data_IF_093170826694
#
_entry.id   IF_093170826694
#
_cell.length_a   1.000
_cell.length_b   1.000
_cell.length_c   1.000
_cell.angle_alpha   90.00
_cell.angle_beta   90.00
_cell.angle_gamma   90.00
#
_symmetry.space_group_name_H-M   'P 1'
#
loop_
_entity.id
_entity.type
_entity.pdbx_description
1 polymer ?
#
# COMPACT_ATOMS: atom_id res chain seq x y z
N UNK A 1 36.37 -11.37 -1.89
CA UNK A 1 35.34 -12.23 -1.58
C UNK A 1 34.16 -11.44 -1.53
N UNK A 2 32.91 -11.33 -2.29
CA UNK A 2 31.94 -10.51 -1.60
C UNK A 2 31.58 -11.08 -0.46
N UNK A 3 31.17 -10.52 0.47
CA UNK A 3 30.69 -11.16 1.99
C UNK A 3 29.13 -11.01 1.45
N UNK A 4 28.10 -12.16 0.91
CA UNK A 4 27.05 -12.39 1.30
C UNK A 4 26.22 -11.60 2.51
N UNK A 5 25.53 -10.25 1.71
CA UNK A 5 24.77 -9.77 2.50
C UNK A 5 23.51 -10.35 3.40
N UNK A 6 23.58 -11.63 2.67
CA UNK A 6 22.80 -12.94 3.46
C UNK A 6 22.58 -13.62 4.38
N UNK A 7 22.44 -13.50 5.46
CA UNK A 7 22.70 -14.47 6.70
C UNK A 7 22.68 -15.79 6.67
N UNK A 8 23.52 -16.27 6.89
CA UNK A 8 23.44 -18.75 6.28
C UNK A 8 22.24 -18.54 6.79
N UNK A 9 21.58 -18.56 8.34
CA UNK A 9 20.42 -19.10 8.66
C UNK A 9 18.87 -18.35 8.04
N UNK A 10 19.01 -17.40 6.66
CA UNK A 10 18.48 -16.87 5.86
C UNK A 10 18.37 -17.53 4.55
N UNK A 11 19.85 -17.48 4.10
CA UNK A 11 19.68 -18.29 2.70
C UNK A 11 19.43 -19.74 3.21
N UNK A 12 19.55 -20.92 4.29
CA UNK A 12 18.65 -21.93 4.19
C UNK A 12 17.10 -22.40 3.89
N UNK A 13 16.55 -21.16 4.36
CA UNK A 13 14.96 -20.84 3.98
C UNK A 13 14.87 -19.95 2.79
N UNK A 14 15.47 -19.65 2.07
CA UNK A 14 15.45 -18.93 1.37
C UNK A 14 14.79 -19.93 -0.05
N UNK A 15 14.99 -21.50 0.14
CA UNK A 15 15.17 -22.31 -0.85
C UNK A 15 13.39 -22.71 -0.71
N UNK A 16 12.67 -22.32 0.29
CA UNK A 16 11.31 -22.71 0.58
C UNK A 16 10.44 -21.55 0.00
N UNK A 17 10.79 -20.24 -0.71
CA UNK A 17 10.63 -19.29 -1.09
C UNK A 17 10.39 -19.52 -2.45
N UNK A 18 9.15 -18.66 -3.10
CA UNK A 18 8.99 -19.03 -4.01
C UNK A 18 10.00 -17.86 -4.98
N UNK A 19 10.56 -18.75 -6.49
CA UNK A 19 11.45 -18.43 -6.94
C UNK A 19 11.82 -16.78 -7.38
N UNK A 20 10.40 -16.23 -7.96
CA UNK A 20 10.14 -14.95 -7.87
C UNK A 20 11.01 -13.74 -6.99
N UNK A 21 10.31 -14.19 -5.33
CA UNK A 21 10.85 -13.29 -4.71
C UNK A 21 12.26 -13.69 -4.06
N UNK A 22 12.76 -15.47 -4.55
CA UNK A 22 14.19 -15.52 -3.71
C UNK A 22 15.06 -14.52 -4.89
N UNK A 23 15.02 -14.47 -5.89
CA UNK A 23 15.59 -13.87 -7.01
C UNK A 23 15.66 -12.34 -6.33
N UNK A 24 14.53 -11.63 -5.95
CA UNK A 24 14.30 -10.07 -5.90
C UNK A 24 15.57 -10.31 -4.48
N UNK A 25 15.61 -11.15 -3.64
CA UNK A 25 15.96 -11.16 -2.15
C UNK A 25 17.64 -11.11 -2.50
N UNK A 26 17.68 -12.04 -3.34
CA UNK A 26 19.17 -12.22 -3.64
C UNK A 26 19.95 -10.98 -4.40
N UNK A 27 18.94 -9.94 -5.63
CA UNK A 27 18.85 -8.90 -6.10
C UNK A 27 19.40 -7.97 -4.94
N UNK A 28 18.31 -8.09 -4.49
CA UNK A 28 18.16 -6.37 -2.96
C UNK A 28 19.65 -6.81 -2.63
N UNK A 29 19.73 -8.24 -1.59
CA UNK A 29 21.69 -8.57 -1.33
C UNK A 29 22.42 -7.71 -2.08
N UNK A 30 22.45 -8.31 -3.68
CA UNK A 30 23.64 -7.77 -4.41
C UNK A 30 23.73 -6.25 -4.60
N UNK A 31 23.10 -5.01 -3.85
CA UNK A 31 22.44 -3.58 -3.80
C UNK A 31 22.07 -3.74 -5.85
N UNK A 32 20.88 -4.45 -6.22
CA UNK A 32 20.79 -4.34 -7.76
C UNK A 32 19.52 -3.96 -7.56
N UNK A 33 18.54 -3.87 -6.39
CA UNK A 33 17.36 -3.41 -6.37
C UNK A 33 16.83 -2.01 -6.44
N UNK A 34 16.30 -1.50 -7.00
CA UNK A 34 16.56 -0.15 -7.62
C UNK A 34 15.83 1.03 -6.00
N UNK A 35 14.82 0.06 -5.74
CA UNK A 35 13.82 0.76 -4.48
C UNK A 35 14.47 0.20 -3.20
N UNK A 36 15.64 -0.46 -3.02
CA UNK A 36 16.71 0.07 -1.24
C UNK A 36 17.44 1.00 -1.58
N UNK A 37 16.86 2.23 -1.48
CA UNK A 37 18.02 3.39 -1.31
C UNK A 37 18.71 3.75 0.04
N UNK A 38 18.21 2.79 0.70
CA UNK A 38 19.32 2.85 2.62
C UNK A 38 20.16 2.15 2.17
N UNK A 39 21.42 2.37 2.95
CA UNK A 39 22.26 1.41 3.42
C UNK A 39 21.96 0.19 3.77
N UNK A 40 22.46 -0.89 4.04
CA UNK A 40 22.62 -2.30 5.01
C UNK A 40 23.48 -3.07 4.82
N UNK A 41 23.93 -4.04 6.13
CA UNK A 41 24.80 -4.93 5.90
C UNK A 41 24.12 -6.12 5.62
N UNK A 42 22.86 -6.94 5.92
CA UNK A 42 22.38 -8.07 5.96
C UNK A 42 21.07 -8.24 5.58
N UNK A 43 20.35 -9.17 5.46
CA UNK A 43 18.99 -9.07 5.04
C UNK A 43 18.55 -10.83 5.60
N UNK A 44 17.99 -10.24 6.32
CA UNK A 44 17.05 -11.39 7.40
C UNK A 44 15.36 -11.61 6.72
N UNK A 45 14.95 -13.04 6.39
CA UNK A 45 13.73 -13.17 6.22
C UNK A 45 12.94 -13.38 7.96
N UNK A 46 11.97 -12.56 7.91
CA UNK A 46 11.18 -12.47 9.50
C UNK A 46 10.02 -13.33 9.96
N UNK A 47 9.34 -12.97 8.51
CA UNK A 47 7.85 -13.57 8.75
C UNK A 47 7.40 -15.08 7.57
N UNK A 48 7.98 -15.77 7.91
CA UNK A 48 7.77 -16.93 7.20
C UNK A 48 8.20 -16.93 5.73
N UNK A 49 8.14 -18.45 5.06
CA UNK A 49 8.67 -18.36 3.77
C UNK A 49 7.81 -18.12 2.14
N UNK A 50 6.68 -17.59 2.72
CA UNK A 50 5.36 -17.33 1.83
C UNK A 50 4.60 -16.07 1.56
N UNK A 51 4.59 -16.22 0.62
CA UNK A 51 4.34 -14.09 0.53
C UNK A 51 2.88 -14.20 0.93
N UNK A 52 2.55 -12.95 1.42
CA UNK A 52 1.07 -12.65 2.18
C UNK A 52 1.25 -11.05 1.97
N UNK A 53 -0.11 -10.39 2.00
CA UNK A 53 -0.28 -9.40 1.91
C UNK A 53 -0.05 -8.39 2.98
N UNK A 54 0.04 -7.55 3.08
CA UNK A 54 0.44 -6.77 4.40
C UNK A 54 -0.84 -6.28 5.12
N UNK A 55 -0.85 -6.91 6.14
CA UNK A 55 -2.15 -6.48 7.35
C UNK A 55 -2.05 -5.39 7.98
N UNK A 56 -1.22 -4.01 7.47
CA UNK A 56 -0.97 -3.03 7.92
C UNK A 56 -1.65 -1.86 7.01
N UNK A 57 -1.29 -2.02 5.89
CA UNK A 57 -2.25 -1.46 4.57
C UNK A 57 -3.65 -2.18 3.80
N UNK A 58 -4.57 -1.94 3.99
CA UNK A 58 -5.63 -2.56 3.94
C UNK A 58 -6.22 -2.44 2.24
N UNK A 59 -5.79 -1.45 1.47
CA UNK A 59 -5.75 -1.00 0.33
C UNK A 59 -4.49 -1.75 -0.42
N UNK A 60 -3.52 -2.41 -0.01
CA UNK A 60 -2.74 -2.95 -0.31
C UNK A 60 -3.00 -4.89 -1.37
N UNK A 61 -2.96 -4.76 -2.25
CA UNK A 61 -3.38 -5.84 -2.93
C UNK A 61 -2.18 -6.96 -3.32
N UNK A 62 -1.14 -6.48 -3.55
CA UNK A 62 -0.12 -7.14 -3.92
C UNK A 62 0.24 -8.45 -2.51
N UNK A 63 0.94 -9.12 -2.77
CA UNK A 63 2.11 -9.92 -1.75
C UNK A 63 3.27 -9.95 -1.73
N UNK A 64 3.27 -9.55 -0.65
CA UNK A 64 5.09 -9.19 -0.09
C UNK A 64 5.18 -10.83 0.45
N UNK A 65 6.82 -10.35 1.12
CA UNK A 65 7.83 -11.36 2.04
C UNK A 65 7.85 -10.07 3.13
N UNK A 66 8.04 -10.34 4.41
CA UNK A 66 8.57 -9.52 5.32
C UNK A 66 9.83 -9.47 5.33
N UNK A 67 11.10 -8.64 4.85
CA UNK A 67 12.09 -8.84 4.77
C UNK A 67 12.55 -7.72 6.00
N UNK A 68 13.67 -8.07 7.16
CA UNK A 68 15.06 -6.85 8.30
C UNK A 68 16.06 -6.84 7.19
N UNK A 69 16.11 -5.17 7.31
CA UNK A 69 17.69 -4.75 7.14
C UNK A 69 18.29 -4.68 8.16
N UNK A 70 19.74 -5.19 8.42
CA UNK A 70 20.22 -4.92 10.03
C UNK A 70 21.52 -4.10 9.23
N UNK A 71 21.42 -3.30 10.11
CA UNK A 71 23.48 -2.42 9.69
C UNK A 71 22.80 -1.14 9.30
N UNK A 72 21.24 -0.83 9.04
CA UNK A 72 21.06 0.08 8.83
C UNK A 72 21.33 1.50 9.59
N UNK A 73 21.19 3.10 9.22
CA UNK A 73 21.85 3.83 9.87
C UNK A 73 20.93 4.38 11.49
N UNK A 74 19.27 4.24 11.09
CA UNK A 74 18.63 4.23 12.67
C UNK A 74 18.06 2.97 12.82
N UNK A 75 19.27 1.89 12.81
CA UNK A 75 18.62 0.60 13.23
C UNK A 75 18.05 -0.63 12.20
N UNK A 76 17.47 -1.80 12.97
CA UNK A 76 16.87 -2.66 12.34
C UNK A 76 15.88 -2.21 11.20
N UNK A 77 15.68 -2.27 9.76
CA UNK A 77 14.57 -2.07 9.33
C UNK A 77 13.66 -2.63 8.57
N UNK A 78 12.30 -2.91 9.14
CA UNK A 78 11.50 -4.07 8.61
C UNK A 78 10.13 -3.50 7.16
N UNK A 79 10.44 -4.37 6.30
CA UNK A 79 9.95 -4.01 5.13
C UNK A 79 9.60 -4.97 4.19
N UNK A 80 7.96 -4.47 3.45
CA UNK A 80 7.28 -5.78 2.54
C UNK A 80 8.19 -5.33 1.04
N UNK A 81 9.20 -6.47 1.04
CA UNK A 81 9.33 -7.04 -0.48
C UNK A 81 8.45 -6.75 -1.29
N UNK A 82 7.22 -6.65 -2.65
CA UNK A 82 6.37 -7.11 -3.43
C UNK A 82 6.93 -7.50 -4.67
N UNK A 83 6.18 -8.39 -5.30
CA UNK A 83 6.19 -9.20 -6.24
C UNK A 83 6.66 -8.24 -7.78
N UNK A 84 6.71 -7.21 -7.65
CA UNK A 84 7.38 -6.60 -8.61
C UNK A 84 8.62 -5.78 -8.16
N UNK A 85 8.99 -6.55 -6.66
CA UNK A 85 10.52 -5.77 -6.75
C UNK A 85 10.71 -4.59 -5.91
N UNK A 86 9.33 -3.48 -5.46
CA UNK A 86 9.13 -2.51 -4.83
C UNK A 86 9.10 -3.12 -3.39
N UNK A 87 9.23 -2.13 -2.26
CA UNK A 87 9.57 -2.07 -1.33
C UNK A 87 9.13 -1.23 -0.56
N UNK A 88 7.81 -1.47 0.69
CA UNK A 88 7.70 -0.69 1.62
C UNK A 88 8.20 -1.06 2.80
N UNK A 89 8.66 0.09 3.80
CA UNK A 89 8.82 -0.33 5.62
C UNK A 89 7.51 -0.09 5.75
N UNK A 90 7.56 -0.59 7.31
CA UNK A 90 6.25 -0.33 7.75
C UNK A 90 5.89 1.01 8.09
N UNK A 91 6.77 1.62 8.18
CA UNK A 91 6.92 3.38 8.71
C UNK A 91 6.00 3.63 7.04
N UNK A 92 6.71 3.79 6.15
CA UNK A 92 5.57 4.04 5.02
C UNK A 92 4.65 4.17 4.64
N UNK A 93 3.68 2.48 5.08
CA UNK A 93 2.29 2.20 5.17
C UNK A 93 1.97 2.89 6.18
N UNK A 94 2.22 2.78 7.17
CA UNK A 94 1.54 4.04 8.26
C UNK A 94 1.78 5.16 7.89
N UNK A 95 2.46 5.71 7.30
CA UNK A 95 2.42 7.24 7.00
C UNK A 95 1.10 7.18 5.78
N UNK A 96 1.33 6.50 5.02
CA UNK A 96 0.30 6.39 3.49
C UNK A 96 -1.46 6.58 4.52
N UNK A 97 -1.37 5.00 5.57
CA UNK A 97 -2.65 5.08 6.12
C UNK A 97 -3.37 6.84 6.68
N UNK A 98 -2.36 6.74 7.33
CA UNK A 98 -2.21 8.68 8.33
C UNK A 98 -2.73 9.60 7.00
N UNK A 99 -2.00 9.24 5.85
CA UNK A 99 -2.59 10.47 5.01
C UNK A 99 -3.71 10.15 4.49
N UNK A 100 -4.35 9.06 4.34
CA UNK A 100 -5.92 8.65 4.27
C UNK A 100 -7.13 9.59 5.34
N UNK A 101 -6.24 8.95 6.45
CA UNK A 101 -7.39 9.42 7.67
C UNK A 101 -7.00 11.12 7.54
N UNK A 102 -5.60 11.68 6.95
CA UNK A 102 -5.96 13.31 7.36
C UNK A 102 -6.79 13.70 5.74
N UNK A 103 -6.83 12.90 4.67
CA UNK A 103 -7.66 13.10 3.80
C UNK A 103 -8.97 13.09 3.96
N UNK A 104 -9.38 12.35 4.98
CA UNK A 104 -11.25 12.01 5.17
C UNK A 104 -11.63 13.33 6.21
N UNK A 105 -10.67 13.36 6.91
CA UNK A 105 -10.84 14.77 8.03
C UNK A 105 -11.14 15.90 7.12
N UNK A 106 -10.38 15.77 6.38
CA UNK A 106 -10.29 17.42 5.56
C UNK A 106 -11.90 17.28 5.05
N UNK A 107 -12.49 16.17 4.14
CA UNK A 107 -13.27 15.64 3.14
C UNK A 107 -14.41 16.09 4.40
N UNK A 108 -14.45 15.39 5.74
CA UNK A 108 -15.44 15.88 6.45
C UNK A 108 -15.75 17.15 7.14
N UNK A 109 -14.65 18.02 7.37
CA UNK A 109 -14.80 19.11 7.34
C UNK A 109 -15.57 19.81 6.02
N UNK A 110 -14.90 19.98 4.94
CA UNK A 110 -15.84 20.86 3.91
C UNK A 110 -17.15 20.09 3.71
N UNK A 111 -17.48 19.13 4.15
CA UNK A 111 -18.93 18.35 3.87
C UNK A 111 -19.84 18.97 5.06
N UNK A 112 -19.08 18.98 6.05
CA UNK A 112 -19.95 20.15 7.37
C UNK A 112 -20.41 21.28 7.00
N UNK A 113 -19.28 22.43 5.67
CA UNK A 113 -20.04 23.58 5.46
C UNK A 113 -21.16 23.18 4.92
N UNK A 114 -21.67 22.55 4.28
CA UNK A 114 -22.63 21.94 3.50
C UNK A 114 -23.77 21.10 4.09
N UNK A 115 -24.71 21.09 4.60
CA UNK A 115 -25.40 20.09 5.62
C UNK A 115 -26.68 19.59 4.69
N UNK A 116 -27.00 20.62 4.11
CA UNK A 116 -28.18 20.11 3.33
C UNK A 116 -27.87 19.32 2.03
N UNK A 117 -26.77 19.79 1.73
CA UNK A 117 -26.29 18.28 0.70
C UNK A 117 -25.81 16.79 1.13
N UNK A 118 -25.93 16.68 2.64
CA UNK A 118 -26.47 15.14 2.93
C UNK A 118 -24.89 14.40 2.30
N UNK A 119 -23.87 14.84 2.57
CA UNK A 119 -22.83 14.01 1.66
C UNK A 119 -22.06 12.88 2.13
N UNK A 120 -21.46 13.42 3.62
CA UNK A 120 -21.00 12.57 4.37
C UNK A 120 -22.11 11.02 4.14
N UNK A 121 -22.99 10.28 4.22
CA UNK A 121 -23.33 9.18 4.26
C UNK A 121 -23.30 8.43 2.93
N UNK A 122 -23.37 9.17 1.54
CA UNK A 122 -22.90 8.63 0.18
C UNK A 122 -21.78 8.21 -0.29
N UNK A 123 -20.85 9.89 0.87
CA UNK A 123 -19.20 9.28 0.78
C UNK A 123 -18.26 7.64 1.73
N UNK A 124 -19.30 7.63 2.90
CA UNK A 124 -19.24 6.59 3.38
C UNK A 124 -19.63 5.07 2.91
N UNK A 125 -20.77 4.90 2.03
CA UNK A 125 -21.00 4.05 1.21
C UNK A 125 -20.32 3.78 0.12
N UNK A 126 -19.86 5.00 -0.74
CA UNK A 126 -18.71 4.86 -2.06
C UNK A 126 -17.25 4.16 -1.05
N UNK A 127 -16.88 4.60 -0.32
CA UNK A 127 -15.52 3.83 0.59
C UNK A 127 -16.17 2.88 0.76
N UNK A 128 -17.16 2.46 1.39
CA UNK A 128 -17.81 0.79 1.51
C UNK A 128 -17.63 -0.35 0.23
N UNK A 129 -18.02 0.27 -0.84
CA UNK A 129 -18.15 -0.29 -2.15
C UNK A 129 -16.37 -0.16 -2.57
N UNK A 130 -15.81 0.40 -2.90
CA UNK A 130 -14.49 1.12 -2.87
C UNK A 130 -13.72 -0.37 -2.17
N UNK A 131 -13.31 -0.10 -0.89
CA UNK A 131 -12.86 -1.25 -0.14
C UNK A 131 -13.47 -2.82 -0.27
N UNK A 132 -14.69 -2.68 -0.39
CA UNK A 132 -15.27 -4.45 -0.82
C UNK A 132 -14.64 -4.77 -1.90
N UNK A 133 -14.43 -3.84 -2.85
CA UNK A 133 -13.46 -4.52 -4.37
C UNK A 133 -12.59 -4.97 -4.09
N UNK A 134 -11.67 -3.74 -3.79
CA UNK A 134 -10.24 -3.86 -3.13
C UNK A 134 -10.15 -5.30 -2.17
N UNK A 135 -10.97 -5.73 -1.41
CA UNK A 135 -10.66 -6.80 -0.55
C UNK A 135 -11.33 -8.10 -1.65
N UNK A 136 -12.26 -7.74 -2.48
CA UNK A 136 -12.33 -8.60 -3.04
C UNK A 136 -11.10 -9.33 -4.23
N UNK A 137 -11.00 -8.11 -4.50
CA UNK A 137 -9.59 -8.66 -5.68
C UNK A 137 -8.04 -9.09 -4.74
N UNK A 138 -8.12 -8.91 -3.76
CA UNK A 138 -7.39 -9.44 -2.98
C UNK A 138 -7.16 -10.57 -2.53
N UNK A 139 -8.44 -11.25 -1.91
CA UNK A 139 -8.31 -12.98 -1.59
C UNK A 139 -8.77 -13.36 -3.02
N UNK A 140 -9.25 -13.07 -4.31
CA UNK A 140 -9.23 -13.99 -5.12
C UNK A 140 -7.60 -14.27 -5.46
N UNK A 141 -7.80 -15.74 -5.78
CA UNK A 141 -6.50 -16.43 -6.06
C UNK A 141 -6.69 -16.82 -7.57
N UNK A 142 -7.57 -16.23 -7.97
CA UNK A 142 -7.68 -16.94 -9.39
C UNK A 142 -7.03 -15.44 -10.64
N UNK A 143 -6.87 -14.09 -9.93
CA UNK A 143 -6.12 -12.88 -10.29
C UNK A 143 -4.74 -12.99 -10.09
N UNK A 144 -4.16 -12.60 -11.56
CA UNK A 144 -2.78 -12.20 -11.70
C UNK A 144 -2.39 -10.73 -11.06
N UNK A 145 -1.16 -10.62 -9.89
CA UNK A 145 -0.70 -9.30 -9.48
C UNK A 145 -1.45 -8.13 -10.03
N UNK A 146 -1.06 -8.31 -11.66
CA UNK A 146 -1.49 -7.17 -12.38
C UNK A 146 -3.06 -6.62 -12.50
N UNK A 147 -3.79 -8.14 -12.28
CA UNK A 147 -5.51 -8.14 -12.23
C UNK A 147 -5.49 -7.47 -11.16
N UNK A 148 -5.24 -7.66 -9.42
CA UNK A 148 -5.61 -6.81 -8.75
C UNK A 148 -5.41 -5.50 -8.43
N UNK A 149 -4.00 -5.09 -9.14
CA UNK A 149 -3.63 -3.75 -9.29
C UNK A 149 -4.92 -3.05 -10.15
N UNK A 150 -4.83 -3.99 -11.36
CA UNK A 150 -6.20 -2.88 -12.14
C UNK A 150 -7.43 -2.82 -11.63
N UNK A 151 -8.02 -3.61 -10.20
CA UNK A 151 -9.37 -3.48 -10.40
C UNK A 151 -9.36 -2.93 -8.70
N UNK A 152 -7.96 -2.58 -8.12
CA UNK A 152 -8.03 -1.52 -7.42
C UNK A 152 -7.97 -0.35 -7.34
N UNK A 153 -7.24 0.06 -8.79
CA UNK A 153 -6.70 1.60 -10.00
C UNK A 153 -8.30 1.43 -9.81
N UNK A 154 -9.31 0.89 -10.16
CA UNK A 154 -10.51 1.01 -11.10
C UNK A 154 -11.39 1.38 -9.97
N UNK A 155 -11.48 0.84 -8.67
CA UNK A 155 -12.13 0.94 -7.46
C UNK A 155 -11.97 2.76 -6.79
N UNK A 156 -10.45 2.72 -7.01
CA UNK A 156 -10.17 4.04 -6.41
C UNK A 156 -10.60 4.98 -7.60
N UNK A 157 -10.21 5.04 -8.58
CA UNK A 157 -10.58 5.77 -9.97
C UNK A 157 -11.89 6.11 -10.02
N UNK A 158 -12.75 5.26 -9.85
CA UNK A 158 -14.54 5.36 -8.98
C UNK A 158 -14.99 6.28 -7.87
N UNK A 159 -13.92 6.07 -6.86
CA UNK A 159 -14.20 6.53 -5.67
C UNK A 159 -13.76 8.17 -5.89
N UNK A 160 -12.87 8.50 -6.69
CA UNK A 160 -12.17 9.51 -6.89
C UNK A 160 -13.30 10.47 -7.98
N UNK A 161 -13.84 9.94 -8.87
CA UNK A 161 -14.90 10.89 -9.91
C UNK A 161 -15.77 11.22 -8.70
N UNK A 162 -16.33 9.94 -7.85
CA UNK A 162 -17.60 10.43 -6.83
C UNK A 162 -17.30 11.70 -6.05
N UNK A 163 -16.20 11.75 -5.37
CA UNK A 163 -15.41 13.02 -4.73
C UNK A 163 -15.41 14.17 -5.72
N UNK A 164 -15.57 13.90 -6.88
CA UNK A 164 -15.17 15.13 -7.70
C UNK A 164 -16.76 15.71 -7.85
N UNK A 165 -17.68 14.70 -8.16
CA UNK A 165 -18.97 15.19 -8.36
C UNK A 165 -19.52 16.06 -7.08
N UNK A 166 -19.75 15.51 -5.24
CA UNK A 166 -19.30 15.81 -4.40
C UNK A 166 -18.69 17.56 -4.26
N UNK A 167 -17.63 17.59 -4.79
CA UNK A 167 -17.20 18.89 -4.54
C UNK A 167 -17.48 19.78 -5.44
N UNK A 168 -17.81 19.38 -6.63
CA UNK A 168 -18.58 20.12 -7.88
C UNK A 168 -20.04 20.90 -7.02
N UNK A 169 -20.86 20.18 -6.69
CA UNK A 169 -21.89 20.22 -5.87
C UNK A 169 -21.96 21.95 -5.00
N UNK A 170 -20.77 21.13 -3.75
CA UNK A 170 -20.63 22.39 -2.84
C UNK A 170 -20.03 23.33 -3.12
N UNK A 171 -19.21 23.26 -4.48
CA UNK A 171 -19.11 24.25 -5.13
C UNK A 171 -20.15 25.51 -6.03
N UNK A 172 -21.31 24.79 -6.31
CA UNK A 172 -22.18 25.43 -6.84
C UNK A 172 -23.46 25.64 -6.13
N UNK A 173 -23.10 25.34 -4.61
CA UNK A 173 -23.79 25.69 -3.32
C UNK A 173 -23.50 27.13 -2.94
N UNK A 174 -22.27 27.12 -3.01
CA UNK A 174 -21.33 28.21 -2.61
C UNK A 174 -21.65 29.65 -3.18
N UNK A 175 -21.29 29.13 -4.83
CA UNK A 175 -21.57 30.37 -5.71
C UNK A 175 -23.21 30.46 -5.73
N UNK A 176 -24.22 30.34 -5.63
CA UNK A 176 -25.69 30.09 -5.25
C UNK A 176 -25.75 30.93 -3.92
N UNK A 177 -25.46 30.51 -2.78
CA UNK A 177 -25.07 31.55 -1.51
C UNK A 177 -24.42 33.21 -1.92
N UNK A 178 -23.70 32.70 -2.83
CA UNK A 178 -22.78 34.29 -2.92
C UNK A 178 -23.93 35.47 -3.98
N UNK A 179 -24.46 34.88 -4.75
CA UNK A 179 -25.81 35.63 -5.28
C UNK A 179 -26.62 36.20 -4.99
N UNK A 180 -27.07 35.93 -3.52
CA UNK A 180 -28.08 35.82 -2.77
C UNK A 180 -27.65 36.92 -1.55
#
# INVERSE_FOLDING_TARGET
MAVSRIQSATAEVLIAVPLQFRNLIYQTAAGNNPHVQFPFQEIRLIRGTRPHPPHTDLEEVRNSITLQFNGAPEGPIVAHLFNDGTIKTSREMHEENNRRVIAENRLITEENKFPALQQTAARKQAVTRMMSRIQAARVDSSLSIIQKQLEKDSAQQEYRLFLQSQAQARAATAVAASEN
#
